data_IF_676251464524
#
_entry.id   IF_676251464524
#
_cell.length_a   1.000
_cell.length_b   1.000
_cell.length_c   1.000
_cell.angle_alpha   90.00
_cell.angle_beta   90.00
_cell.angle_gamma   90.00
#
_symmetry.space_group_name_H-M   'P 1'
#
loop_
_entity.id
_entity.type
_entity.pdbx_description
1 polymer ?
#
# COMPACT_ATOMS: atom_id res chain seq x y z
N UNK A 1 -17.77 36.86 7.65
CA UNK A 1 -17.14 37.06 8.56
C UNK A 1 -16.29 35.91 8.61
N UNK A 2 -15.25 36.08 7.80
CA UNK A 2 -13.70 35.09 7.80
C UNK A 2 -12.91 34.83 8.76
N UNK A 3 -13.31 34.27 9.94
CA UNK A 3 -12.32 33.90 11.45
C UNK A 3 -12.34 32.49 11.87
N UNK A 4 -12.47 31.71 11.26
CA UNK A 4 -12.15 29.79 11.23
C UNK A 4 -10.75 29.27 10.23
N UNK A 5 -10.19 29.74 9.42
CA UNK A 5 -9.32 29.45 8.46
C UNK A 5 -7.82 29.59 9.25
N UNK A 6 -7.37 30.28 10.48
CA UNK A 6 -5.97 30.47 10.91
C UNK A 6 -5.50 29.80 12.12
N UNK A 7 -6.61 28.22 12.03
CA UNK A 7 -5.87 27.50 13.33
C UNK A 7 -5.60 26.21 12.70
N UNK A 8 -5.58 26.07 11.36
CA UNK A 8 -5.29 24.69 10.63
C UNK A 8 -3.67 24.63 10.46
N UNK A 9 -3.28 26.30 10.21
CA UNK A 9 -2.06 26.08 9.40
C UNK A 9 -1.18 26.37 10.57
N UNK A 10 -1.10 26.77 11.23
CA UNK A 10 0.15 26.41 12.70
C UNK A 10 -0.05 25.11 13.75
N UNK A 11 -0.80 23.85 13.45
CA UNK A 11 -1.21 23.02 13.65
C UNK A 11 -0.16 22.00 13.18
N UNK A 12 -0.47 22.40 11.30
CA UNK A 12 0.34 21.62 10.69
C UNK A 12 1.71 22.07 10.76
N UNK A 13 2.25 23.14 10.91
CA UNK A 13 3.79 23.28 11.08
C UNK A 13 4.26 22.99 12.54
N UNK A 14 3.38 22.69 13.53
CA UNK A 14 3.98 21.80 14.71
C UNK A 14 4.14 20.38 14.52
N UNK A 15 3.73 19.99 13.87
CA UNK A 15 2.87 18.53 13.29
C UNK A 15 4.30 18.04 11.89
N UNK A 16 4.01 18.73 11.35
CA UNK A 16 5.31 18.46 10.39
C UNK A 16 6.99 18.51 11.27
N UNK A 17 7.57 19.51 12.12
CA UNK A 17 8.40 19.80 12.83
C UNK A 17 8.87 18.12 13.56
N UNK A 18 7.86 18.25 14.34
CA UNK A 18 7.97 16.82 14.91
C UNK A 18 8.12 15.57 14.26
N UNK A 19 7.35 15.27 13.15
CA UNK A 19 7.67 14.36 12.19
C UNK A 19 9.44 14.68 11.63
N UNK A 20 9.42 15.64 11.24
CA UNK A 20 10.84 15.82 10.78
C UNK A 20 11.80 15.28 11.92
N UNK A 21 11.60 16.14 13.26
CA UNK A 21 12.57 15.15 14.42
C UNK A 21 12.93 14.00 14.70
N UNK A 22 11.67 13.21 14.36
CA UNK A 22 11.39 12.02 14.46
C UNK A 22 11.75 11.19 13.51
N UNK A 23 12.13 11.83 12.68
CA UNK A 23 12.85 10.93 11.20
C UNK A 23 13.95 10.96 11.42
N UNK A 24 14.93 12.62 12.08
CA UNK A 24 15.98 12.29 12.19
C UNK A 24 16.71 11.58 13.29
N UNK A 25 15.97 11.71 14.51
CA UNK A 25 16.35 10.59 15.99
C UNK A 25 16.13 9.12 14.76
N UNK A 26 15.26 8.46 13.95
CA UNK A 26 15.70 7.35 13.77
C UNK A 26 16.50 7.15 12.77
N UNK A 27 16.41 8.14 11.94
CA UNK A 27 17.90 7.95 10.85
C UNK A 27 19.19 7.92 11.67
N UNK A 28 19.58 8.49 12.95
CA UNK A 28 20.34 8.39 13.35
C UNK A 28 20.76 6.63 13.85
N UNK A 29 19.77 6.47 14.65
CA UNK A 29 19.10 4.73 15.42
C UNK A 29 19.49 3.96 14.21
N UNK A 30 19.17 4.02 13.45
CA UNK A 30 19.20 3.24 12.10
C UNK A 30 20.35 2.48 11.70
N UNK A 31 21.33 3.45 11.51
CA UNK A 31 22.40 3.31 11.13
C UNK A 31 23.58 2.36 11.48
N UNK A 32 23.60 2.15 13.10
CA UNK A 32 24.24 1.15 13.32
C UNK A 32 23.46 -0.30 12.80
N UNK A 33 22.06 -0.25 12.15
CA UNK A 33 21.64 -1.56 12.00
C UNK A 33 21.73 -1.86 11.04
N UNK A 34 22.37 -0.80 9.94
CA UNK A 34 21.80 -0.77 7.97
C UNK A 34 24.04 -1.18 8.12
N UNK A 35 24.40 -2.33 9.10
CA UNK A 35 25.63 -2.74 8.53
C UNK A 35 25.21 -3.79 7.62
N UNK A 36 26.84 -4.55 7.45
CA UNK A 36 26.92 -5.07 6.35
C UNK A 36 26.15 -6.62 6.82
N UNK A 37 26.16 -6.59 8.11
CA UNK A 37 25.83 -8.51 8.65
C UNK A 37 24.22 -8.30 8.01
N UNK A 38 23.67 -7.27 8.39
CA UNK A 38 22.12 -6.63 8.05
C UNK A 38 21.79 -6.92 6.55
N UNK A 39 22.91 -5.71 5.53
CA UNK A 39 22.38 -6.37 4.47
C UNK A 39 22.42 -7.73 4.19
N UNK A 40 23.31 -8.53 4.74
CA UNK A 40 23.21 -9.87 3.99
C UNK A 40 22.44 -10.90 4.95
N UNK A 41 21.23 -10.53 5.79
CA UNK A 41 20.69 -11.83 6.46
C UNK A 41 19.25 -10.95 7.10
N UNK A 42 19.26 -9.18 6.85
CA UNK A 42 17.99 -9.11 6.59
C UNK A 42 16.71 -9.60 5.60
N UNK A 43 15.55 -10.42 5.62
CA UNK A 43 15.03 -10.84 4.77
C UNK A 43 13.55 -9.42 4.70
N UNK A 44 12.98 -9.06 5.38
CA UNK A 44 11.65 -8.41 5.75
C UNK A 44 12.40 -6.95 6.20
N UNK A 45 12.20 -6.08 6.03
CA UNK A 45 12.40 -4.43 6.20
C UNK A 45 10.91 -3.69 6.37
N UNK A 46 10.26 -2.81 7.35
CA UNK A 46 9.25 -2.02 7.95
C UNK A 46 9.81 -0.60 8.02
N UNK A 47 9.24 0.19 7.37
CA UNK A 47 9.29 1.59 7.28
C UNK A 47 8.14 1.87 7.26
N UNK A 48 7.09 2.01 8.58
CA UNK A 48 6.13 2.37 9.08
C UNK A 48 6.18 4.05 9.75
N UNK A 49 5.43 4.75 9.31
CA UNK A 49 5.58 6.18 9.89
C UNK A 49 6.83 7.17 10.04
N UNK A 50 7.79 6.26 9.08
CA UNK A 50 9.33 7.14 9.13
C UNK A 50 9.89 6.96 7.63
N UNK A 51 10.76 8.31 7.51
CA UNK A 51 11.60 8.00 6.18
C UNK A 51 12.87 8.17 6.57
N UNK A 52 13.59 7.49 5.42
CA UNK A 52 15.04 7.09 5.62
C UNK A 52 15.64 8.65 4.52
N UNK A 53 16.59 8.92 5.50
CA UNK A 53 17.25 9.95 4.70
C UNK A 53 18.54 9.75 3.23
N UNK A 54 18.68 9.77 2.35
CA UNK A 54 19.82 9.75 1.47
C UNK A 54 20.42 8.96 1.60
N UNK A 55 21.65 8.95 2.92
CA UNK A 55 22.35 8.30 3.44
C UNK A 55 22.28 6.74 4.04
N UNK A 56 20.79 6.70 4.54
CA UNK A 56 20.21 5.31 4.92
C UNK A 56 19.71 4.38 3.69
N UNK A 57 18.83 5.83 2.89
CA UNK A 57 18.20 5.35 1.70
C UNK A 57 19.42 4.40 0.63
N UNK A 58 20.35 4.86 0.48
CA UNK A 58 21.47 4.48 -0.25
C UNK A 58 22.30 3.28 -0.04
N UNK A 59 22.21 3.01 1.34
CA UNK A 59 22.76 1.71 1.70
C UNK A 59 21.56 0.28 1.76
N UNK A 60 20.28 1.27 1.97
CA UNK A 60 19.19 0.20 1.44
C UNK A 60 19.36 -0.47 0.35
N UNK A 61 19.89 0.04 -0.65
CA UNK A 61 19.96 -0.74 -2.38
C UNK A 61 21.35 -2.10 -2.05
N UNK A 62 21.86 -1.66 -1.41
CA UNK A 62 22.98 -2.85 -0.89
C UNK A 62 22.37 -4.39 0.35
N UNK A 63 21.09 -4.24 0.21
CA UNK A 63 20.38 -5.40 0.81
C UNK A 63 20.48 -6.69 -0.18
N UNK A 64 21.42 -7.84 -0.36
CA UNK A 64 21.20 -8.74 -0.96
C UNK A 64 19.91 -10.28 -0.25
N UNK A 65 19.85 -10.14 1.28
CA UNK A 65 19.13 -10.57 1.36
C UNK A 65 17.33 -10.51 1.21
N UNK A 66 17.24 -8.71 1.51
CA UNK A 66 15.53 -8.57 1.59
C UNK A 66 14.72 -8.87 0.45
N UNK A 67 13.72 -9.54 1.01
CA UNK A 67 13.08 -10.21 -0.01
C UNK A 67 11.45 -9.47 0.14
N UNK A 68 11.34 -8.39 1.16
CA UNK A 68 10.01 -7.93 1.18
C UNK A 68 10.60 -6.80 2.11
N UNK A 69 9.54 -5.77 1.38
CA UNK A 69 9.53 -4.58 2.17
C UNK A 69 8.40 -3.99 2.42
N UNK A 70 7.75 -3.41 3.62
CA UNK A 70 6.50 -2.30 3.75
C UNK A 70 7.24 -1.41 4.16
N UNK A 71 6.26 -0.61 3.69
CA UNK A 71 6.42 1.33 3.63
C UNK A 71 4.94 2.18 4.26
N UNK A 72 4.81 3.07 4.65
CA UNK A 72 3.70 4.15 4.66
C UNK A 72 3.80 4.85 2.99
N UNK A 73 2.50 5.34 3.12
CA UNK A 73 2.06 5.72 1.62
C UNK A 73 2.93 7.11 1.86
N UNK A 74 2.84 7.77 3.35
CA UNK A 74 3.69 8.96 3.57
C UNK A 74 5.02 8.85 3.18
N UNK A 75 5.62 7.98 3.31
CA UNK A 75 7.31 7.64 3.29
C UNK A 75 7.60 7.37 1.69
N UNK A 76 6.89 7.02 0.89
CA UNK A 76 7.15 6.05 -0.17
C UNK A 76 7.43 7.57 -1.19
N UNK A 77 8.43 8.24 -1.43
CA UNK A 77 8.76 8.71 -2.54
C UNK A 77 9.58 8.00 -3.46
N UNK A 78 10.47 9.01 -4.25
CA UNK A 78 11.22 8.58 -5.59
C UNK A 78 12.55 7.90 -5.52
N UNK A 79 12.78 8.37 -4.36
CA UNK A 79 14.22 8.02 -4.10
C UNK A 79 14.30 7.21 -3.36
N UNK A 80 13.44 6.50 -2.41
CA UNK A 80 12.67 5.18 -1.89
C UNK A 80 12.60 4.20 -3.02
N UNK A 81 11.60 4.36 -3.45
CA UNK A 81 11.21 3.14 -4.86
C UNK A 81 12.54 3.23 -5.75
N UNK A 82 12.93 4.40 -6.06
CA UNK A 82 14.34 3.74 -7.01
C UNK A 82 15.55 2.82 -6.26
N UNK A 83 15.05 2.90 -4.89
CA UNK A 83 16.44 2.42 -4.02
C UNK A 83 15.86 0.98 -3.25
N UNK A 84 14.59 0.52 -3.84
CA UNK A 84 14.04 -0.72 -3.70
C UNK A 84 15.64 -1.76 -4.21
N UNK A 85 15.96 -2.83 -3.57
CA UNK A 85 16.71 -3.85 -3.78
C UNK A 85 15.74 -4.84 -5.08
N UNK A 86 16.87 -5.21 -6.01
CA UNK A 86 16.40 -6.41 -7.17
C UNK A 86 16.16 -7.70 -6.78
N UNK A 87 16.36 -7.88 -5.45
CA UNK A 87 16.12 -8.74 -4.79
C UNK A 87 14.36 -9.37 -3.50
N UNK A 88 14.38 -7.61 -3.81
CA UNK A 88 12.82 -7.59 -3.16
C UNK A 88 11.51 -8.17 -4.20
N UNK A 89 10.82 -8.84 -3.64
CA UNK A 89 9.51 -9.71 -4.47
C UNK A 89 8.79 -9.41 -4.23
N UNK A 90 8.33 -8.84 -2.80
CA UNK A 90 7.00 -8.49 -1.84
C UNK A 90 7.42 -7.13 -1.81
N UNK A 91 6.31 -6.08 -2.14
CA UNK A 91 6.19 -4.78 -1.51
C UNK A 91 4.77 -4.50 -0.54
N UNK A 92 5.06 -3.80 0.58
CA UNK A 92 3.66 -3.28 1.15
C UNK A 92 3.49 -2.23 1.31
N UNK A 93 2.69 -1.07 0.54
CA UNK A 93 2.80 0.12 0.55
C UNK A 93 1.27 0.16 1.50
N UNK A 94 1.20 1.11 2.98
CA UNK A 94 -0.23 0.84 3.49
C UNK A 94 -0.24 2.16 4.29
N UNK A 95 -1.16 2.62 4.64
CA UNK A 95 -1.48 4.15 5.18
C UNK A 95 -1.11 4.33 6.63
N UNK A 96 -0.94 5.37 7.22
CA UNK A 96 -1.23 5.45 8.74
C UNK A 96 -2.64 4.99 9.07
N UNK A 97 -2.57 4.20 9.94
CA UNK A 97 -4.20 3.60 10.61
C UNK A 97 -4.65 4.77 11.68
N UNK A 98 -3.48 5.49 12.58
CA UNK A 98 -3.83 6.50 13.25
C UNK A 98 -3.57 8.02 12.91
N UNK A 99 -4.33 7.96 12.07
CA UNK A 99 -3.97 9.77 11.47
C UNK A 99 -5.17 9.68 11.28
N UNK A 100 -6.24 10.02 12.46
CA UNK A 100 -7.72 10.45 12.59
C UNK A 100 -8.03 11.30 11.25
N UNK A 101 -9.30 11.29 10.38
CA UNK A 101 -9.73 12.12 9.20
C UNK A 101 -9.15 13.42 8.83
N UNK A 102 -8.37 13.69 8.52
CA UNK A 102 -7.38 15.09 8.28
C UNK A 102 -6.29 15.13 7.65
N UNK A 103 -5.58 14.38 7.41
CA UNK A 103 -4.38 13.97 6.45
C UNK A 103 -5.30 13.71 4.85
N UNK A 104 -5.60 15.01 4.76
CA UNK A 104 -6.67 15.45 3.64
C UNK A 104 -5.50 14.33 2.34
N UNK A 105 -6.19 13.94 1.48
CA UNK A 105 -6.49 13.90 0.25
C UNK A 105 -5.34 14.57 -0.76
N UNK A 106 -4.01 13.94 -0.35
CA UNK A 106 -2.58 14.72 -0.90
C UNK A 106 -1.19 13.71 -0.96
N UNK A 107 -1.48 12.06 -1.30
CA UNK A 107 -1.00 12.58 -2.76
C UNK A 107 0.20 12.27 -3.09
N UNK A 108 1.02 11.43 -1.99
CA UNK A 108 2.52 10.99 -2.49
C UNK A 108 2.64 9.47 -3.67
N UNK A 109 1.90 8.83 -3.14
CA UNK A 109 1.41 8.02 -4.37
C UNK A 109 0.61 8.05 -5.47
N UNK A 110 0.25 9.42 -5.62
CA UNK A 110 -0.61 10.14 -6.57
C UNK A 110 0.63 11.05 -7.63
N UNK A 111 1.88 11.32 -6.73
CA UNK A 111 2.60 11.50 -8.18
C UNK A 111 3.14 10.77 -8.97
N UNK A 112 2.92 11.56 -10.30
CA UNK A 112 3.06 10.98 -11.36
C UNK A 112 4.62 9.89 -11.68
N UNK A 113 5.23 10.28 -11.04
CA UNK A 113 7.28 9.90 -10.90
C UNK A 113 7.06 8.71 -9.85
N UNK A 114 6.24 8.69 -8.79
CA UNK A 114 6.02 7.51 -7.89
C UNK A 114 5.24 6.29 -8.96
N UNK A 115 4.03 6.84 -9.42
CA UNK A 115 3.45 5.73 -9.93
C UNK A 115 4.26 5.13 -11.50
N UNK A 116 5.36 5.91 -12.18
CA UNK A 116 5.60 5.34 -12.85
C UNK A 116 7.11 4.69 -12.77
N UNK A 117 7.89 5.08 -11.58
CA UNK A 117 8.43 4.35 -10.67
C UNK A 117 8.32 2.91 -10.68
N UNK A 118 7.28 2.79 -9.89
CA UNK A 118 6.33 1.75 -9.34
C UNK A 118 5.91 0.05 -10.37
N UNK A 119 5.62 0.93 -11.34
CA UNK A 119 5.37 -0.01 -12.66
C UNK A 119 6.63 -0.59 -13.36
N UNK A 120 7.72 0.29 -13.13
CA UNK A 120 9.10 -0.13 -13.64
C UNK A 120 10.13 -1.35 -12.88
N UNK A 121 9.14 -1.57 -11.15
CA UNK A 121 9.70 -2.37 -10.71
C UNK A 121 9.49 -3.97 -10.97
N UNK A 122 10.31 -4.35 -12.16
CA UNK A 122 10.03 -5.43 -12.75
C UNK A 122 9.86 -6.83 -11.69
N UNK A 123 10.71 -6.70 -10.31
CA UNK A 123 11.24 -8.16 -9.55
C UNK A 123 9.88 -7.97 -8.67
N UNK A 124 8.97 -7.52 -8.59
CA UNK A 124 7.92 -7.09 -8.04
C UNK A 124 6.88 -8.30 -8.09
N UNK A 125 6.85 -9.28 -7.25
CA UNK A 125 5.69 -10.03 -7.72
C UNK A 125 4.54 -10.20 -7.12
N UNK A 126 4.40 -9.55 -5.72
CA UNK A 126 3.52 -9.38 -4.44
C UNK A 126 3.32 -8.37 -4.27
N UNK A 127 2.28 -7.36 -4.40
CA UNK A 127 2.13 -6.29 -3.71
C UNK A 127 0.72 -5.83 -2.78
N UNK A 128 1.00 -5.69 -2.14
CA UNK A 128 0.13 -5.20 -0.93
C UNK A 128 -0.27 -3.69 -0.65
N UNK A 129 -1.60 -3.28 -0.93
CA UNK A 129 -2.15 -1.84 -1.13
C UNK A 129 -3.27 -1.68 -0.32
N UNK A 130 -3.67 -0.43 -0.17
CA UNK A 130 -5.22 -0.19 0.26
C UNK A 130 -5.94 0.22 -0.29
N UNK A 131 -6.92 -0.07 -0.24
CA UNK A 131 -8.48 0.31 -1.46
C UNK A 131 -8.39 1.35 -1.78
N UNK A 132 -8.09 2.64 -1.12
CA UNK A 132 -7.91 3.92 -1.30
C UNK A 132 -6.81 4.24 -2.66
N UNK A 133 -5.74 3.21 -2.28
CA UNK A 133 -4.44 3.81 -3.52
C UNK A 133 -5.76 3.30 -4.85
N UNK A 134 -6.62 2.25 -4.71
CA UNK A 134 -6.79 1.95 -6.14
C UNK A 134 -8.32 3.33 -5.60
N UNK A 135 -8.78 3.84 -5.54
CA UNK A 135 -8.89 5.04 -6.29
C UNK A 135 -9.07 6.07 -7.45
N UNK A 136 -7.78 5.99 -7.92
CA UNK A 136 -7.11 6.65 -8.91
C UNK A 136 -7.27 5.41 -9.84
N UNK A 137 -8.42 5.81 -11.10
CA UNK A 137 -8.34 4.23 -12.01
C UNK A 137 -6.60 4.71 -13.00
N UNK A 138 -5.99 5.95 -12.60
CA UNK A 138 -4.02 5.66 -13.04
C UNK A 138 -3.26 4.57 -12.51
N UNK A 139 -3.68 4.75 -11.32
CA UNK A 139 -3.12 3.56 -10.35
C UNK A 139 -2.76 2.37 -10.86
N UNK A 140 -3.69 1.53 -11.17
CA UNK A 140 -3.71 0.20 -11.65
C UNK A 140 -2.92 0.22 -13.30
N UNK A 141 -3.10 1.38 -13.94
CA UNK A 141 -1.95 1.37 -14.91
C UNK A 141 -0.45 1.20 -14.49
N UNK A 142 -0.42 1.20 -13.28
CA UNK A 142 0.96 1.35 -12.37
C UNK A 142 1.52 0.23 -11.60
N UNK A 143 1.05 -0.75 -11.58
CA UNK A 143 1.36 -2.29 -11.40
C UNK A 143 2.49 -2.54 -11.74
N UNK A 144 3.52 -3.54 -10.94
CA UNK A 144 4.17 -3.89 -11.52
C UNK A 144 4.11 -5.01 -12.57
N UNK A 145 5.25 -4.88 -13.37
CA UNK A 145 4.97 -6.18 -14.84
C UNK A 145 4.75 -7.52 -14.63
N UNK A 146 5.26 -7.81 -13.56
CA UNK A 146 5.44 -9.28 -13.02
C UNK A 146 4.94 -9.78 -11.97
N UNK A 147 3.91 -8.59 -11.62
CA UNK A 147 2.55 -8.77 -10.27
C UNK A 147 1.92 -10.16 -10.57
N UNK A 148 1.92 -10.86 -9.79
CA UNK A 148 1.41 -12.16 -9.81
C UNK A 148 0.21 -12.27 -8.29
N UNK A 149 0.16 -11.37 -7.15
CA UNK A 149 -0.21 -11.64 -6.35
C UNK A 149 -0.38 -9.86 -5.97
N UNK A 150 -2.01 -9.74 -5.83
CA UNK A 150 -2.47 -8.27 -5.49
C UNK A 150 -3.00 -8.70 -4.03
N UNK A 151 -2.56 -7.69 -2.99
CA UNK A 151 -3.91 -7.93 -1.12
C UNK A 151 -4.28 -6.49 -1.49
N UNK A 152 -5.18 -6.73 -1.54
CA UNK A 152 -5.82 -5.13 -0.88
C UNK A 152 -6.51 -5.15 0.15
N UNK A 153 -6.59 -4.55 1.35
CA UNK A 153 -6.64 -3.95 2.45
C UNK A 153 -7.63 -2.81 2.65
N UNK A 154 -8.50 -2.76 4.01
CA UNK A 154 -8.97 -0.96 3.75
C UNK A 154 -9.86 -0.92 2.43
N UNK A 155 -10.75 -1.31 1.88
CA UNK A 155 -11.94 -1.08 0.78
C UNK A 155 -13.17 -0.69 1.14
N UNK A 156 -13.13 1.41 1.44
CA UNK A 156 -13.73 1.63 2.09
C UNK A 156 -14.72 1.96 0.15
N UNK A 157 -16.01 1.56 -0.40
CA UNK A 157 -16.68 1.52 -1.61
C UNK A 157 -16.60 3.03 -1.68
N UNK A 158 -16.55 3.64 -3.07
CA UNK A 158 -16.98 4.37 -3.18
C UNK A 158 -17.39 4.03 -5.25
N UNK A 159 -18.21 5.13 -5.21
CA UNK A 159 -19.07 4.32 -6.97
C UNK A 159 -18.13 5.55 -6.89
N UNK A 160 -17.04 5.51 -8.28
CA UNK A 160 -16.58 6.08 -8.74
C UNK A 160 -17.19 5.85 -10.36
N UNK A 161 -17.33 7.25 -10.93
CA UNK A 161 -17.58 7.20 -12.29
C UNK A 161 -17.02 7.64 -13.28
N UNK A 162 -15.68 6.65 -13.44
CA UNK A 162 -14.69 6.89 -14.38
C UNK A 162 -14.69 5.38 -15.28
N UNK A 163 -14.34 5.90 -16.44
CA UNK A 163 -14.49 4.90 -17.51
C UNK A 163 -13.58 3.56 -17.14
N UNK A 164 -13.76 2.46 -17.79
CA UNK A 164 -13.26 1.49 -17.50
C UNK A 164 -12.05 1.62 -18.70
N UNK A 165 -10.74 1.29 -18.17
CA UNK A 165 -9.77 0.90 -18.81
C UNK A 165 -9.83 -0.47 -19.64
N UNK A 166 -9.05 -0.28 -21.15
CA UNK A 166 -9.69 -1.46 -21.73
C UNK A 166 -9.02 -2.33 -21.78
N UNK A 167 -7.98 -2.02 -20.94
CA UNK A 167 -6.74 -3.07 -20.83
C UNK A 167 -6.44 -3.50 -19.03
N UNK A 168 -6.80 -4.89 -18.94
CA UNK A 168 -6.80 -5.26 -17.59
C UNK A 168 -5.79 -6.12 -17.30
N UNK A 169 -5.37 -5.98 -15.96
CA UNK A 169 -4.21 -6.89 -15.05
C UNK A 169 -4.52 -8.55 -15.20
N UNK A 170 -3.63 -9.22 -15.32
CA UNK A 170 -3.90 -10.78 -15.15
C UNK A 170 -2.79 -11.01 -13.48
N UNK A 171 -4.07 -11.28 -13.21
CA UNK A 171 -2.89 -11.81 -11.99
C UNK A 171 -3.30 -13.65 -11.11
N UNK A 172 -2.49 -14.11 -10.41
CA UNK A 172 -2.86 -15.52 -10.22
C UNK A 172 -3.65 -15.80 -9.40
N UNK A 173 -3.21 -14.39 -8.08
CA UNK A 173 -3.71 -14.39 -6.40
C UNK A 173 -4.36 -13.34 -6.62
N UNK A 174 -5.59 -13.44 -5.76
CA UNK A 174 -6.11 -12.13 -5.20
C UNK A 174 -6.39 -12.07 -3.63
N UNK A 175 -5.55 -11.70 -2.64
CA UNK A 175 -6.49 -11.35 -1.49
C UNK A 175 -7.03 -10.07 -0.87
N UNK A 176 -8.31 -10.59 -0.52
CA UNK A 176 -9.05 -8.86 0.19
C UNK A 176 -8.82 -9.31 1.47
N UNK A 177 -8.08 -7.99 1.72
CA UNK A 177 -8.50 -7.99 3.44
C UNK A 177 -9.58 -7.16 4.16
N UNK A 178 -10.60 -7.53 4.49
CA UNK A 178 -11.97 -7.06 4.83
C UNK A 178 -11.47 -6.36 6.54
N UNK A 179 -10.81 -6.78 7.26
CA UNK A 179 -10.38 -5.94 8.55
C UNK A 179 -8.98 -5.85 8.57
N UNK A 180 -8.66 -4.26 9.30
CA UNK A 180 -7.61 -4.79 9.56
C UNK A 180 -7.57 -3.68 11.23
N UNK A 181 -8.27 -3.19 12.01
CA UNK A 181 -8.28 -2.41 12.98
C UNK A 181 -9.28 -3.38 13.52
N UNK A 182 -9.07 -3.45 14.74
CA UNK A 182 -10.15 -4.03 15.73
C UNK A 182 -11.24 -3.24 16.08
N UNK A 183 -11.30 -1.74 16.09
CA UNK A 183 -11.72 -0.52 16.16
C UNK A 183 -13.49 -0.54 15.13
N UNK A 184 -13.01 -1.35 13.94
CA UNK A 184 -13.80 -1.01 12.73
C UNK A 184 -14.61 -2.37 12.70
N UNK A 185 -14.59 -3.07 13.63
CA UNK A 185 -15.22 -4.35 13.66
C UNK A 185 -16.46 -4.12 14.09
N UNK A 186 -17.42 -3.88 13.10
CA UNK A 186 -18.73 -3.60 12.89
C UNK A 186 -18.99 -4.87 12.06
N UNK A 187 -19.51 -5.83 12.93
CA UNK A 187 -19.64 -7.34 12.87
C UNK A 187 -20.95 -7.88 11.35
N UNK A 188 -20.34 -7.42 10.79
CA UNK A 188 -21.08 -7.83 9.47
C UNK A 188 -22.04 -9.55 9.68
N UNK A 189 -22.80 -9.64 8.95
CA UNK A 189 -23.29 -10.67 8.85
C UNK A 189 -23.21 -11.56 7.73
N UNK A 190 -23.05 -12.70 7.23
CA UNK A 190 -22.65 -13.60 6.32
C UNK A 190 -23.52 -12.58 4.95
N UNK A 191 -24.70 -12.31 4.95
CA UNK A 191 -25.10 -11.63 3.66
C UNK A 191 -24.49 -10.21 3.59
N UNK A 192 -24.48 -9.25 4.74
CA UNK A 192 -23.59 -8.16 4.07
C UNK A 192 -21.86 -8.38 3.96
N UNK A 193 -21.64 -9.38 4.56
CA UNK A 193 -20.04 -9.70 3.63
C UNK A 193 -20.14 -9.75 2.03
N UNK A 194 -20.95 -10.98 1.82
CA UNK A 194 -20.83 -11.36 0.54
C UNK A 194 -21.63 -10.13 -0.15
N UNK A 195 -22.08 -9.45 0.11
CA UNK A 195 -22.35 -8.12 -1.00
C UNK A 195 -21.32 -7.19 -1.04
N UNK A 196 -20.68 -7.11 0.27
CA UNK A 196 -19.63 -6.44 0.23
C UNK A 196 -18.36 -6.99 -0.69
N UNK A 197 -18.23 -7.95 -0.76
CA UNK A 197 -17.21 -8.85 -1.52
C UNK A 197 -17.61 -8.76 -2.79
N UNK A 198 -18.58 -9.20 -3.16
CA UNK A 198 -19.31 -9.05 -4.75
C UNK A 198 -19.15 -7.24 -4.93
N UNK A 199 -19.03 -6.45 -4.36
CA UNK A 199 -19.02 -5.09 -4.56
C UNK A 199 -17.36 -4.83 -5.24
N UNK A 200 -16.83 -5.35 -4.26
CA UNK A 200 -15.12 -5.32 -4.44
C UNK A 200 -14.92 -6.30 -5.57
N UNK A 201 -15.46 -6.98 -5.96
CA UNK A 201 -15.07 -7.66 -7.07
C UNK A 201 -15.04 -6.93 -8.59
N UNK A 202 -16.79 -6.48 -8.42
CA UNK A 202 -17.65 -5.72 -9.76
C UNK A 202 -16.64 -4.78 -9.87
N UNK A 203 -16.13 -4.18 -8.82
CA UNK A 203 -15.33 -2.81 -9.21
C UNK A 203 -13.68 -3.14 -9.30
N UNK A 204 -13.24 -4.17 -8.72
CA UNK A 204 -12.01 -4.50 -9.21
C UNK A 204 -11.95 -5.45 -10.95
N UNK A 205 -13.02 -6.24 -11.16
CA UNK A 205 -13.65 -6.75 -12.24
C UNK A 205 -13.02 -5.42 -13.63
N UNK A 206 -13.38 -4.16 -13.54
CA UNK A 206 -12.84 -3.08 -14.55
C UNK A 206 -11.25 -3.10 -14.89
N UNK A 207 -10.47 -4.00 -14.07
CA UNK A 207 -9.22 -3.58 -13.96
C UNK A 207 -8.21 -5.13 -14.29
N UNK A 208 -8.60 -6.18 -13.47
CA UNK A 208 -8.54 -7.20 -13.28
C UNK A 208 -9.31 -8.24 -14.12
N UNK A 209 -8.60 -9.21 -14.44
CA UNK A 209 -9.35 -10.18 -15.49
C UNK A 209 -9.20 -11.60 -14.19
N UNK A 210 -10.56 -11.29 -13.47
CA UNK A 210 -10.70 -12.31 -12.39
C UNK A 210 -10.92 -13.77 -12.94
N UNK A 211 -11.55 -14.22 -14.64
CA UNK A 211 -11.44 -15.17 -14.82
C UNK A 211 -10.37 -15.79 -15.25
N UNK A 212 -9.11 -15.28 -14.59
CA UNK A 212 -8.05 -16.06 -14.78
C UNK A 212 -7.40 -16.11 -13.84
N UNK A 213 -8.03 -15.68 -13.00
CA UNK A 213 -7.52 -15.74 -11.14
C UNK A 213 -6.95 -17.21 -10.76
N UNK A 214 -6.35 -17.65 -10.40
CA UNK A 214 -5.86 -19.83 -9.90
C UNK A 214 -6.47 -19.30 -8.73
N UNK A 215 -6.41 -18.53 -7.39
CA UNK A 215 -6.61 -18.30 -6.19
C UNK A 215 -7.47 -16.92 -5.68
N UNK A 216 -8.56 -16.80 -5.48
CA UNK A 216 -8.71 -15.75 -4.43
C UNK A 216 -9.33 -16.04 -3.00
N UNK A 217 -8.69 -15.09 -1.96
CA UNK A 217 -8.79 -14.98 -0.43
C UNK A 217 -9.22 -14.04 -0.19
N UNK A 218 -10.72 -14.36 0.92
CA UNK A 218 -10.74 -13.15 1.57
C UNK A 218 -10.29 -13.70 3.13
N UNK A 219 -9.77 -12.94 3.74
CA UNK A 219 -9.03 -12.56 4.93
C UNK A 219 -10.40 -11.67 6.09
N UNK A 220 -10.00 -12.04 7.10
CA UNK A 220 -11.32 -11.32 7.99
C UNK A 220 -10.35 -11.15 9.32
N UNK A 221 -9.15 -11.13 9.40
CA UNK A 221 -7.98 -10.72 10.63
C UNK A 221 -8.11 -11.47 11.69
N UNK A 222 -8.74 -12.07 11.68
CA UNK A 222 -8.81 -13.02 12.78
C UNK A 222 -9.02 -14.90 12.61
N UNK A 223 -10.07 -14.92 10.83
CA UNK A 223 -10.53 -16.67 10.66
C UNK A 223 -9.99 -17.01 9.49
N UNK A 224 -9.39 -18.32 9.66
CA UNK A 224 -9.18 -19.30 8.00
C UNK A 224 -9.42 -18.89 7.61
N UNK A 225 -8.44 -18.55 5.71
CA UNK A 225 -8.84 -17.47 5.18
C UNK A 225 -10.09 -18.40 4.33
N UNK A 226 -11.17 -17.78 3.58
CA UNK A 226 -12.02 -18.25 3.07
C UNK A 226 -12.02 -18.14 1.45
N UNK A 227 -11.66 -19.19 1.12
CA UNK A 227 -11.62 -19.37 -0.33
C UNK A 227 -13.06 -18.69 -1.32
N UNK A 228 -13.21 -17.94 -1.58
CA UNK A 228 -14.38 -17.05 -2.50
C UNK A 228 -14.37 -17.93 -3.64
N UNK A 229 -15.22 -18.62 -4.64
CA UNK A 229 -15.47 -18.75 -5.66
C UNK A 229 -16.28 -17.85 -6.01
N UNK A 230 -16.24 -16.88 -6.77
CA UNK A 230 -17.42 -16.02 -7.82
C UNK A 230 -18.05 -17.20 -8.34
N UNK A 231 -19.82 -17.19 -8.47
CA UNK A 231 -20.68 -17.51 -9.04
C UNK A 231 -20.14 -17.41 -10.54
N UNK A 232 -20.39 -18.56 -11.66
CA UNK A 232 -19.76 -18.22 -12.47
C UNK A 232 -21.13 -17.23 -13.51
N UNK A 233 -21.17 -16.34 -13.99
CA UNK A 233 -21.93 -15.37 -14.38
C UNK A 233 -22.28 -16.03 -16.09
#
# INVERSE_FOLDING_TARGET
MYTKLRKADDNNCGIKEEIKLLNGIVNVLIQPIFNVRAQNTLETLGLLEFRLDESNTNILGGFVALTKNCVSYEMSDTIFLSSIPRNVRQLEILGNLNTSEYFNEGWILFNYQCIKLLSELKCIEELTVEGHFLRQTQNFQSFPPNLKHLKVSYFDYYESCYESNNIRFVLNKLTLLMYNNEESRVKWDDVERRIRIDEMLNYLSRYIELDKLEELIVEDGENEPYHYFPSKC
#
